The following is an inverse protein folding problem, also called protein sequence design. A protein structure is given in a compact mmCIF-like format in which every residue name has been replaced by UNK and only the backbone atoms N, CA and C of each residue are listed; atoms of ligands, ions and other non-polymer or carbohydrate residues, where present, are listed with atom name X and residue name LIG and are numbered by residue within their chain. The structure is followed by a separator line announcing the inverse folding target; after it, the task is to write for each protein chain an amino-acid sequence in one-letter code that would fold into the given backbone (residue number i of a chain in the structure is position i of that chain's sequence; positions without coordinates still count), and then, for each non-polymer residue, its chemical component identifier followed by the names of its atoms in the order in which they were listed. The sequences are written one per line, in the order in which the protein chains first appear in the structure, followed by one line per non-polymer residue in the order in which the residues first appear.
data_IF_637839720489
#
_entry.id   IF_637839720489
#
_cell.length_a   1.000
_cell.length_b   1.000
_cell.length_c   1.000
_cell.angle_alpha   90.00
_cell.angle_beta   90.00
_cell.angle_gamma   90.00
#
_symmetry.space_group_name_H-M   'P 1'
#
loop_
_entity.id
_entity.type
_entity.pdbx_description
1 polymer ?
#
# COMPACT_ATOMS: atom_id res chain seq x y z
N UNK A 1 -0.63 -2.56 14.65
CA UNK A 1 0.49 -2.33 13.42
C UNK A 1 -0.16 -0.74 13.24
N UNK A 2 0.88 -0.47 12.33
CA UNK A 2 0.63 0.91 12.02
C UNK A 2 0.77 1.17 10.58
N UNK A 3 0.75 2.68 9.69
CA UNK A 3 0.49 2.40 8.40
C UNK A 3 1.76 2.29 7.57
N UNK A 4 3.00 2.22 8.34
CA UNK A 4 4.69 2.10 7.85
C UNK A 4 4.46 0.26 7.49
N UNK A 5 3.68 -0.52 8.97
CA UNK A 5 3.87 -2.02 8.54
C UNK A 5 2.75 -2.43 7.31
N UNK A 6 2.22 -1.21 7.02
CA UNK A 6 1.14 -2.02 5.39
C UNK A 6 1.62 -1.19 4.46
N UNK A 7 2.28 -0.54 4.56
CA UNK A 7 3.20 0.13 3.34
C UNK A 7 4.50 -1.34 3.04
N UNK A 8 4.81 -1.37 3.90
CA UNK A 8 6.01 -2.44 3.69
C UNK A 8 5.33 -4.00 3.12
N UNK A 9 4.55 -4.22 4.15
CA UNK A 9 3.24 -5.50 3.57
C UNK A 9 2.68 -5.78 2.11
N UNK A 10 2.44 -4.42 1.56
CA UNK A 10 1.70 -4.02 0.15
C UNK A 10 3.21 -3.94 -0.76
N UNK A 11 4.31 -3.33 -0.72
CA UNK A 11 5.28 -4.15 -1.29
C UNK A 11 5.80 -5.60 -1.26
N UNK A 12 6.18 -5.97 -0.16
CA UNK A 12 6.29 -7.66 -0.25
C UNK A 12 4.74 -8.33 -1.34
N UNK A 13 3.70 -8.37 -1.16
CA UNK A 13 2.75 -8.71 -1.54
C UNK A 13 3.04 -8.52 -3.00
N UNK A 14 3.55 -7.24 -3.61
CA UNK A 14 3.24 -7.65 -4.39
C UNK A 14 4.74 -7.55 -5.05
N UNK A 15 5.61 -7.92 -4.68
CA UNK A 15 6.85 -8.47 -4.73
C UNK A 15 6.90 -10.26 -5.22
N UNK A 16 5.33 -10.49 -4.62
CA UNK A 16 4.96 -12.19 -4.47
C UNK A 16 3.95 -12.28 -5.59
N UNK A 17 3.41 -11.18 -6.52
CA UNK A 17 2.41 -11.06 -7.46
C UNK A 17 1.38 -11.34 -6.98
N UNK A 18 1.07 -10.92 -5.03
CA UNK A 18 -0.62 -10.72 -5.11
C UNK A 18 -0.97 -9.45 -5.06
N UNK A 19 -1.15 -9.12 -6.16
CA UNK A 19 -1.28 -7.56 -6.37
C UNK A 19 -2.58 -7.41 -5.70
N UNK A 20 -3.49 -8.33 -5.58
CA UNK A 20 -4.83 -7.57 -4.95
C UNK A 20 -4.71 -7.33 -3.38
N UNK A 21 -4.30 -8.54 -2.72
CA UNK A 21 -3.93 -8.63 -1.45
C UNK A 21 -3.15 -7.17 -1.25
N UNK A 22 -2.11 -6.74 -2.11
CA UNK A 22 -1.21 -5.89 -1.79
C UNK A 22 -1.40 -4.36 -1.78
N UNK A 23 -2.81 -3.99 -2.71
CA UNK A 23 -3.92 -3.03 -2.96
C UNK A 23 -4.36 -2.82 -1.34
N UNK A 24 -4.51 -3.94 -1.05
CA UNK A 24 -5.77 -3.95 0.10
C UNK A 24 -4.79 -3.77 1.75
N UNK A 25 -3.73 -4.29 1.43
CA UNK A 25 -2.54 -3.66 2.58
C UNK A 25 -2.63 -2.48 2.28
N UNK A 26 -2.03 -1.19 1.48
CA UNK A 26 -2.14 -0.35 0.97
C UNK A 26 -3.44 0.33 1.94
N UNK A 27 -3.89 0.10 1.25
CA UNK A 27 -5.62 0.57 1.77
C UNK A 27 -5.71 0.98 2.95
N UNK A 28 -5.33 -0.10 3.30
CA UNK A 28 -5.41 -0.21 5.03
C UNK A 28 -4.34 0.67 5.86
N UNK A 29 -3.55 1.00 5.11
CA UNK A 29 -2.43 2.09 5.68
C UNK A 29 -3.12 3.30 5.75
N UNK A 30 -3.89 3.21 4.73
CA UNK A 30 -4.24 4.87 4.07
C UNK A 30 -5.43 5.11 5.26
N UNK A 31 -6.12 3.99 5.74
CA UNK A 31 -7.14 4.37 7.10
C UNK A 31 -6.29 4.47 8.23
N UNK A 32 -5.60 4.03 8.28
CA UNK A 32 -4.33 4.48 9.55
C UNK A 32 -3.77 5.92 10.02
N UNK A 33 -3.27 5.99 8.52
CA UNK A 33 -2.33 7.37 8.57
C UNK A 33 -3.32 8.40 8.77
N UNK A 34 -2.73 9.45 9.40
CA UNK A 34 -3.21 10.59 9.43
C UNK A 34 -1.77 11.92 8.88
N UNK A 35 -0.91 11.13 8.65
CA UNK A 35 0.03 12.32 8.42
C UNK A 35 -0.17 12.25 6.38
N UNK A 36 -0.09 13.32 6.02
CA UNK A 36 -0.59 13.59 4.57
C UNK A 36 0.17 13.39 3.70
N UNK A 37 1.73 13.36 3.58
CA UNK A 37 3.11 12.49 3.11
C UNK A 37 2.81 10.74 2.83
N UNK A 38 2.32 10.33 4.09
CA UNK A 38 2.29 9.15 4.13
C UNK A 38 1.39 8.43 3.01
N UNK A 39 -0.41 9.36 3.40
CA UNK A 39 -1.52 9.18 2.28
C UNK A 39 -0.70 9.40 0.70
N UNK A 40 -0.16 10.14 0.48
CA UNK A 40 0.27 10.21 -0.89
C UNK A 40 1.33 9.19 -1.40
N UNK A 41 2.19 8.90 -0.57
CA UNK A 41 3.00 7.76 -0.84
C UNK A 41 2.09 6.34 -0.92
N UNK A 42 1.19 6.11 -0.24
CA UNK A 42 0.25 4.95 -0.29
C UNK A 42 -1.06 5.23 -1.45
N UNK A 43 -1.02 6.20 -2.00
CA UNK A 43 -1.91 6.52 -3.16
C UNK A 43 -1.38 6.30 -4.47
N UNK A 44 0.12 6.84 -3.99
CA UNK A 44 0.78 6.21 -5.25
C UNK A 44 1.42 4.69 -5.50
N UNK A 45 1.43 4.13 -4.26
CA UNK A 45 2.13 2.30 -4.45
C UNK A 45 0.50 1.69 -4.99
N UNK A 46 -0.50 2.38 -4.52
CA UNK A 46 -1.51 2.05 -5.31
C UNK A 46 -2.34 1.80 -6.48
N UNK A 47 -1.70 3.23 -7.02
CA UNK A 47 -2.28 3.50 -8.41
C UNK A 47 -0.93 2.87 -9.36
N UNK A 48 0.37 2.83 -8.91
CA UNK A 48 1.68 2.07 -9.37
C UNK A 48 1.03 -0.20 -9.66
N UNK A 49 0.50 -0.28 -8.27
CA UNK A 49 0.28 -1.59 -8.39
C UNK A 49 -1.41 -2.01 -9.35
N UNK A 50 -2.08 -1.18 -9.72
CA UNK A 50 -3.11 -0.97 -10.44
C UNK A 50 -2.34 -1.02 -11.45
N UNK A 51 -1.44 -0.62 -12.07
CA UNK A 51 -0.82 -0.19 -13.74
C UNK A 51 0.14 -1.35 -13.65
N UNK A 52 0.71 -2.32 -12.80
CA UNK A 52 1.59 -3.17 -13.35
C UNK A 52 0.44 -4.71 -13.23
N UNK A 53 -0.53 -4.85 -14.10
CA UNK A 53 -1.52 -5.63 -13.88
C UNK A 53 -0.92 -6.50 -14.80
#
# INVERSE_FOLDING_TARGET
PDSGFYLLLGDLLLENNQKTSAIEAYMKGLTLTQDAQEKDVLKKRILRANKNS
#
